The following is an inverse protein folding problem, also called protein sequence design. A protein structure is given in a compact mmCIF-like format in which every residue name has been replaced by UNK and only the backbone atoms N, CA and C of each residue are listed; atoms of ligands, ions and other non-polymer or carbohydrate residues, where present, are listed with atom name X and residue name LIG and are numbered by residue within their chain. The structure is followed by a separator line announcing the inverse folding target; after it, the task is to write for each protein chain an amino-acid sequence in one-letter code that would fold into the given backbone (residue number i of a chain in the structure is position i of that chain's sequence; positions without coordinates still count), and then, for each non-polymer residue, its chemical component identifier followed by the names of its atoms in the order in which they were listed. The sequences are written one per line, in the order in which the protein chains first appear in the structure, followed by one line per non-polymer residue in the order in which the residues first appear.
data_IF_378020750798
#
_entry.id   IF_378020750798
#
_cell.length_a   1.000
_cell.length_b   1.000
_cell.length_c   1.000
_cell.angle_alpha   90.00
_cell.angle_beta   90.00
_cell.angle_gamma   90.00
#
_symmetry.space_group_name_H-M   'P 1'
#
loop_
_entity.id
_entity.type
_entity.pdbx_description
1 polymer ?
#
# COMPACT_ATOMS: atom_id res chain seq x y z
N UNK A 1 24.47 2.66 11.75
CA UNK A 1 23.82 3.17 10.37
C UNK A 1 23.91 2.16 9.38
N UNK A 2 23.20 1.55 9.13
CA UNK A 2 22.91 0.94 8.02
C UNK A 2 22.37 1.30 6.89
N UNK A 3 22.78 1.91 5.80
CA UNK A 3 22.60 2.83 4.56
C UNK A 3 21.81 2.21 3.98
N UNK A 4 20.00 2.39 3.93
CA UNK A 4 19.29 1.15 3.09
C UNK A 4 19.07 2.48 1.84
N UNK A 5 20.08 2.10 1.10
CA UNK A 5 19.87 2.75 -0.62
C UNK A 5 18.56 2.16 -0.54
N UNK A 6 17.31 2.90 -1.03
CA UNK A 6 15.85 2.90 -1.85
C UNK A 6 16.58 2.58 -3.24
N UNK A 7 16.35 0.79 -3.24
CA UNK A 7 16.76 0.25 -4.99
C UNK A 7 15.73 1.06 -5.08
N UNK A 8 15.82 2.01 -6.26
CA UNK A 8 14.67 2.63 -6.99
C UNK A 8 14.77 1.94 -8.36
N UNK A 9 13.22 0.92 -8.49
CA UNK A 9 13.11 0.53 -9.73
C UNK A 9 13.70 0.48 -10.79
N UNK A 10 14.49 -0.64 -11.41
CA UNK A 10 15.35 0.15 -12.58
C UNK A 10 14.42 -0.11 -13.50
N UNK A 11 14.19 0.99 -14.45
CA UNK A 11 13.26 0.71 -15.89
C UNK A 11 13.69 -0.36 -16.69
N UNK A 12 13.54 -1.32 -17.47
CA UNK A 12 13.89 -1.65 -18.45
C UNK A 12 13.30 -1.62 -19.44
N UNK A 13 13.97 -0.83 -20.69
CA UNK A 13 13.76 -0.07 -21.94
C UNK A 13 12.81 -1.56 -22.87
N UNK A 14 13.34 -2.68 -22.65
CA UNK A 14 13.16 -3.75 -23.43
C UNK A 14 12.03 -5.66 -22.87
N UNK A 15 11.11 -5.15 -23.25
CA UNK A 15 10.36 -6.51 -22.76
C UNK A 15 8.88 -6.39 -23.77
N UNK A 16 8.37 -7.35 -24.45
CA UNK A 16 7.17 -7.30 -24.29
C UNK A 16 6.63 -8.56 -23.42
N UNK A 17 5.67 -8.09 -23.02
CA UNK A 17 4.80 -9.07 -22.10
C UNK A 17 3.82 -9.70 -22.11
N UNK A 18 3.69 -11.16 -22.33
CA UNK A 18 2.44 -11.99 -23.08
C UNK A 18 2.03 -12.75 -22.17
N UNK A 19 0.67 -13.02 -21.93
CA UNK A 19 -0.36 -14.12 -21.37
C UNK A 19 -1.86 -14.32 -21.66
N UNK A 20 -1.97 -15.27 -20.90
CA UNK A 20 -3.51 -15.57 -20.87
C UNK A 20 -3.88 -16.03 -19.67
N UNK A 21 -5.23 -15.07 -19.49
CA UNK A 21 -5.30 -15.81 -18.07
C UNK A 21 -6.86 -15.56 -17.87
N UNK A 22 -7.57 -16.38 -17.39
CA UNK A 22 -8.81 -16.61 -17.12
C UNK A 22 -9.89 -15.37 -16.60
N UNK A 23 -10.76 -14.88 -17.20
CA UNK A 23 -11.40 -13.45 -16.80
C UNK A 23 -11.87 -13.95 -15.58
N UNK A 24 -12.38 -14.86 -14.83
CA UNK A 24 -12.83 -14.83 -13.73
C UNK A 24 -11.93 -14.38 -12.78
N UNK A 25 -10.61 -14.93 -12.70
CA UNK A 25 -9.75 -15.07 -12.28
C UNK A 25 -9.04 -13.05 -12.59
N UNK A 26 -8.92 -12.59 -13.80
CA UNK A 26 -9.01 -11.10 -13.75
C UNK A 26 -9.87 -10.65 -13.17
N UNK A 27 -11.00 -10.52 -13.21
CA UNK A 27 -12.26 -10.08 -12.70
C UNK A 27 -12.15 -9.99 -10.87
N UNK A 28 -11.56 -11.07 -10.51
CA UNK A 28 -11.46 -10.95 -9.15
C UNK A 28 -9.79 -10.42 -8.77
N UNK A 29 -9.01 -10.59 -9.72
CA UNK A 29 -7.83 -9.32 -9.55
C UNK A 29 -8.55 -8.01 -9.41
N UNK A 30 -9.12 -7.49 -10.29
CA UNK A 30 -9.51 -6.10 -10.57
C UNK A 30 -10.79 -5.83 -9.15
N UNK A 31 -11.64 -7.05 -8.85
CA UNK A 31 -12.70 -6.45 -7.75
C UNK A 31 -11.29 -6.25 -6.25
N UNK A 32 -11.12 -7.12 -5.65
CA UNK A 32 -9.50 -7.41 -4.86
C UNK A 32 -9.11 -5.77 -4.77
N UNK A 33 -8.39 -5.25 -6.02
CA UNK A 33 -7.59 -3.79 -6.11
C UNK A 33 -8.57 -3.19 -5.47
N UNK A 34 -9.77 -3.24 -6.20
CA UNK A 34 -10.85 -2.22 -6.02
C UNK A 34 -11.21 -2.28 -4.22
N UNK A 35 -11.59 -3.04 -3.93
CA UNK A 35 -11.92 -3.04 -2.73
C UNK A 35 -10.75 -2.63 -1.13
N UNK A 36 -9.78 -3.67 -1.53
CA UNK A 36 -8.52 -3.05 -0.85
C UNK A 36 -7.39 -1.53 -0.70
N UNK A 37 -7.84 -1.36 -2.19
CA UNK A 37 -7.31 -0.16 -2.20
C UNK A 37 -8.42 1.27 -1.86
N UNK A 38 -9.29 1.22 -1.77
CA UNK A 38 -10.38 2.25 -1.66
C UNK A 38 -10.09 3.08 -0.91
N UNK A 39 -10.06 4.44 -1.26
CA UNK A 39 -9.69 5.18 -0.79
C UNK A 39 -8.20 5.27 -0.17
N UNK A 40 -7.19 4.76 -0.47
CA UNK A 40 -5.88 4.80 -0.01
C UNK A 40 -5.03 5.90 -1.41
N UNK A 41 -4.52 6.74 -0.79
CA UNK A 41 -3.68 8.13 -1.92
C UNK A 41 -3.31 6.99 -2.92
N UNK A 42 -2.21 7.09 -3.91
CA UNK A 42 -1.42 6.31 -4.87
C UNK A 42 -2.32 4.86 -5.52
N UNK A 43 -3.15 4.76 -4.92
CA UNK A 43 -4.00 3.38 -5.24
C UNK A 43 -3.99 3.56 -6.76
N UNK A 44 -3.69 4.41 -7.41
CA UNK A 44 -4.16 4.34 -8.84
C UNK A 44 -3.16 2.97 -9.82
N UNK A 45 -1.93 3.18 -9.38
CA UNK A 45 -0.64 1.74 -9.90
C UNK A 45 -1.36 0.43 -9.30
N UNK A 46 -0.84 -0.34 -10.56
CA UNK A 46 -1.02 -1.88 -10.00
C UNK A 46 0.69 -2.30 -10.67
N UNK A 47 0.74 -3.65 -9.69
CA UNK A 47 2.11 -3.96 -10.43
C UNK A 47 1.78 -5.14 -11.25
N UNK A 48 2.46 -5.53 -12.00
CA UNK A 48 1.97 -7.09 -12.49
C UNK A 48 3.11 -7.72 -12.51
N UNK A 49 3.99 -8.97 -11.80
CA UNK A 49 4.38 -9.52 -12.34
C UNK A 49 3.87 -11.13 -13.01
N UNK A 50 4.18 -11.21 -14.23
CA UNK A 50 3.79 -12.22 -15.03
C UNK A 50 5.22 -13.76 -15.28
N UNK A 51 4.63 -14.68 -14.52
CA UNK A 51 5.69 -15.61 -14.87
C UNK A 51 5.25 -16.96 -15.81
N UNK A 52 5.30 -17.84 -16.31
CA UNK A 52 5.32 -19.13 -16.42
C UNK A 52 3.84 -19.43 -16.59
N UNK A 53 3.75 -19.69 -14.72
CA UNK A 53 2.48 -20.66 -14.71
C UNK A 53 1.31 -19.13 -13.38
N UNK A 54 1.95 -17.88 -13.07
CA UNK A 54 1.27 -17.09 -12.28
C UNK A 54 1.50 -16.02 -12.62
N UNK A 55 0.86 -14.94 -12.48
CA UNK A 55 0.44 -13.27 -12.31
C UNK A 55 0.66 -12.79 -10.78
N UNK A 56 1.46 -12.62 -10.19
CA UNK A 56 1.01 -11.91 -9.45
C UNK A 56 0.29 -10.19 -8.89
N UNK A 57 -0.24 -9.82 -8.38
CA UNK A 57 -0.80 -8.42 -8.61
C UNK A 57 -0.27 -7.66 -7.56
N UNK A 58 -0.07 -6.47 -7.40
CA UNK A 58 0.66 -5.86 -6.14
C UNK A 58 -0.13 -4.57 -6.58
N UNK A 59 -0.55 -4.18 -5.35
CA UNK A 59 -0.84 -2.45 -5.31
C UNK A 59 -1.00 -2.12 -3.72
N UNK A 60 -1.18 -0.93 -3.24
CA UNK A 60 -1.04 -0.43 -2.35
C UNK A 60 -1.61 -1.62 -1.17
N UNK A 61 -1.16 -2.13 -0.21
CA UNK A 61 -1.97 -2.64 0.85
C UNK A 61 -2.21 -4.30 0.41
N UNK A 62 -2.15 -4.65 -1.08
CA UNK A 62 -2.54 -6.17 -1.17
C UNK A 62 -1.23 -6.63 -1.93
N UNK A 63 -1.09 -7.60 -2.15
CA UNK A 63 -0.53 -9.06 -2.77
C UNK A 63 -1.32 -9.90 -3.54
N UNK A 64 -1.49 -10.66 -4.81
CA UNK A 64 -2.30 -11.59 -5.02
C UNK A 64 -1.93 -12.62 -6.24
N UNK A 65 -1.91 -13.47 -5.99
CA UNK A 65 -1.24 -14.65 -7.20
C UNK A 65 -2.67 -15.11 -7.73
N UNK A 66 -2.55 -15.68 -9.18
CA UNK A 66 -3.36 -15.75 -9.91
C UNK A 66 -2.82 -16.88 -11.40
N UNK A 67 -3.29 -17.86 -11.62
CA UNK A 67 -2.73 -18.93 -12.83
C UNK A 67 -2.58 -18.27 -14.15
N UNK A 68 -1.83 -18.07 -14.56
CA UNK A 68 -1.86 -17.76 -16.21
C UNK A 68 -1.15 -18.35 -16.78
N UNK A 69 -1.23 -18.69 -17.90
CA UNK A 69 -0.09 -18.76 -19.01
C UNK A 69 0.68 -17.71 -19.81
N UNK A 70 1.80 -17.99 -19.09
CA UNK A 70 2.86 -16.77 -19.49
C UNK A 70 3.48 -17.03 -20.77
N UNK A 71 3.60 -16.93 -22.11
CA UNK A 71 4.08 -16.51 -22.98
C UNK A 71 5.27 -16.10 -23.15
N UNK A 72 5.59 -14.86 -22.58
CA UNK A 72 6.42 -14.12 -22.55
C UNK A 72 6.74 -13.56 -21.07
N UNK A 73 7.03 -13.85 -20.04
CA UNK A 73 7.01 -13.26 -18.70
C UNK A 73 7.61 -11.85 -18.84
N UNK A 74 7.58 -11.17 -17.48
CA UNK A 74 7.91 -10.03 -17.27
C UNK A 74 7.08 -9.48 -16.46
N UNK A 75 8.03 -8.30 -15.81
CA UNK A 75 7.35 -7.45 -14.76
C UNK A 75 6.47 -5.89 -15.34
N UNK A 76 5.81 -5.06 -15.38
CA UNK A 76 5.49 -4.23 -15.58
C UNK A 76 4.51 -3.37 -14.79
N UNK A 77 4.26 -2.20 -14.96
CA UNK A 77 3.38 -1.38 -13.68
C UNK A 77 2.05 -0.44 -14.72
N UNK A 78 1.17 -0.38 -14.52
CA UNK A 78 0.40 0.82 -15.05
C UNK A 78 -1.12 1.47 -14.34
N UNK A 79 -1.82 2.14 -14.50
CA UNK A 79 -2.85 2.33 -13.60
C UNK A 79 -3.93 1.44 -13.68
N UNK A 80 -4.40 1.25 -12.76
CA UNK A 80 -5.21 0.74 -12.49
C UNK A 80 -6.77 0.93 -13.27
N UNK A 81 -7.05 2.03 -13.49
CA UNK A 81 -8.09 2.28 -14.82
C UNK A 81 -7.67 1.93 -16.19
N UNK A 82 -6.72 2.00 -16.50
CA UNK A 82 -6.04 1.27 -17.86
C UNK A 82 -6.30 -0.45 -17.69
N UNK A 83 -5.92 -0.98 -16.43
CA UNK A 83 -6.28 -2.61 -16.22
C UNK A 83 -7.64 -2.85 -16.27
N UNK A 84 -8.56 -1.87 -15.95
CA UNK A 84 -9.94 -2.03 -15.90
C UNK A 84 -10.92 -2.02 -17.11
N UNK A 85 -10.44 -1.10 -18.03
CA UNK A 85 -10.26 -1.12 -18.96
C UNK A 85 -10.54 -1.69 -20.07
N UNK A 86 -9.19 -2.31 -20.14
CA UNK A 86 -8.81 -3.50 -21.15
C UNK A 86 -9.76 -5.12 -20.42
N UNK A 87 -9.87 -5.20 -19.49
CA UNK A 87 -10.69 -6.30 -19.13
C UNK A 87 -11.64 -6.14 -19.73
N UNK A 88 -12.58 -5.03 -19.09
CA UNK A 88 -14.04 -5.07 -19.70
C UNK A 88 -14.38 -4.49 -21.47
N UNK A 89 -13.76 -4.35 -21.90
CA UNK A 89 -13.67 -4.47 -23.77
C UNK A 89 -13.91 -5.63 -24.42
N UNK A 90 -14.08 -6.79 -23.86
CA UNK A 90 -14.77 -8.25 -24.83
C UNK A 90 -15.33 -9.39 -23.76
N UNK A 91 -16.30 -9.96 -24.27
CA UNK A 91 -16.90 -10.91 -23.35
C UNK A 91 -16.03 -12.38 -23.33
N UNK A 92 -15.04 -12.48 -23.93
CA UNK A 92 -14.17 -13.68 -23.76
C UNK A 92 -14.12 -14.56 -22.44
N UNK A 93 -14.28 -15.82 -22.13
CA UNK A 93 -13.64 -16.53 -21.10
C UNK A 93 -11.89 -16.65 -21.13
N UNK A 94 -11.34 -16.13 -21.88
CA UNK A 94 -9.49 -15.73 -21.93
C UNK A 94 -9.16 -14.44 -22.09
N UNK A 95 -8.33 -13.82 -21.58
CA UNK A 95 -7.38 -12.42 -22.28
C UNK A 95 -6.51 -12.69 -22.31
N UNK A 96 -5.90 -12.85 -23.69
CA UNK A 96 -4.48 -12.69 -23.91
C UNK A 96 -4.58 -11.15 -23.99
N UNK A 97 -3.39 -11.15 -23.04
CA UNK A 97 -2.83 -9.61 -22.80
C UNK A 97 -1.68 -9.40 -23.66
N UNK A 98 -1.34 -8.76 -24.09
CA UNK A 98 -0.29 -8.07 -24.86
C UNK A 98 0.15 -6.61 -24.47
N UNK A 99 1.63 -7.00 -23.71
CA UNK A 99 2.05 -5.36 -22.93
C UNK A 99 3.34 -5.23 -23.72
N UNK A 100 2.97 -3.96 -24.61
CA UNK A 100 4.39 -3.02 -25.38
C UNK A 100 4.85 -2.14 -24.78
N UNK A 101 5.84 -1.55 -25.23
CA UNK A 101 5.98 -0.01 -25.30
C UNK A 101 4.74 0.69 -25.72
N UNK A 102 4.15 1.89 -24.98
CA UNK A 102 3.49 2.39 -25.06
C UNK A 102 1.60 2.23 -25.79
N UNK A 103 1.91 0.65 -25.62
CA UNK A 103 0.24 -0.03 -25.60
C UNK A 103 0.31 -1.47 -25.11
N UNK A 104 -1.16 -1.60 -24.98
CA UNK A 104 -1.46 -2.95 -24.26
C UNK A 104 -2.75 -3.07 -24.88
N UNK A 105 -2.77 -4.24 -25.64
CA UNK A 105 -3.46 -5.02 -26.57
C UNK A 105 -4.25 -6.13 -25.40
N UNK A 106 -5.84 -6.26 -25.83
CA UNK A 106 -6.31 -7.51 -25.75
C UNK A 106 -7.41 -8.23 -26.99
N UNK A 107 -6.62 -9.10 -27.76
CA UNK A 107 -7.11 -9.25 -28.85
C UNK A 107 -6.95 -8.23 -29.91
N UNK A 108 -8.26 -7.74 -30.41
CA UNK A 108 -8.00 -6.53 -31.72
C UNK A 108 -7.81 -5.11 -31.08
N UNK A 109 -8.52 -5.30 -29.33
CA UNK A 109 -8.52 -3.91 -28.69
C UNK A 109 -7.32 -3.74 -27.78
N UNK A 110 -6.67 -2.18 -28.59
CA UNK A 110 -5.45 -2.05 -28.30
C UNK A 110 -6.02 -0.66 -27.31
N UNK A 111 -5.10 -0.33 -26.22
CA UNK A 111 -5.34 1.07 -25.44
C UNK A 111 -3.51 1.34 -25.64
N UNK A 112 -3.49 2.94 -26.35
CA UNK A 112 -2.16 3.58 -25.95
C UNK A 112 -2.19 3.81 -24.78
N UNK A 113 -1.48 3.02 -23.92
CA UNK A 113 -0.83 3.67 -22.62
C UNK A 113 0.74 3.03 -22.12
N UNK A 114 1.48 4.16 -22.14
CA UNK A 114 2.80 3.37 -21.44
C UNK A 114 2.98 2.53 -20.32
N UNK A 115 3.08 1.20 -20.45
CA UNK A 115 3.47 0.73 -19.42
C UNK A 115 4.69 0.41 -19.41
N UNK A 116 5.07 0.82 -17.89
CA UNK A 116 6.05 0.53 -17.45
C UNK A 116 7.09 -0.61 -17.10
N UNK A 117 7.69 -1.05 -17.70
CA UNK A 117 8.92 -2.23 -17.79
C UNK A 117 9.49 -2.46 -16.84
N UNK A 118 9.40 -3.43 -15.61
CA UNK A 118 10.59 -2.98 -14.40
C UNK A 118 11.43 -4.09 -14.59
N UNK A 119 12.74 -3.88 -13.52
CA UNK A 119 13.45 -5.54 -13.46
C UNK A 119 12.33 -6.75 -12.33
N UNK A 120 11.80 -5.62 -11.67
CA UNK A 120 11.41 -5.88 -10.18
C UNK A 120 10.27 -5.18 -9.89
N UNK A 121 9.47 -5.75 -9.01
CA UNK A 121 8.41 -5.09 -8.31
C UNK A 121 8.76 -4.17 -6.99
N UNK A 122 8.66 -2.94 -7.24
CA UNK A 122 9.02 -2.30 -6.07
C UNK A 122 8.40 -3.06 -4.40
N UNK A 123 8.82 -2.69 -3.53
CA UNK A 123 8.18 -2.52 -2.07
C UNK A 123 7.17 -1.61 -2.23
N UNK A 124 5.99 -2.38 -2.33
CA UNK A 124 4.47 -1.05 -2.01
C UNK A 124 4.62 -1.38 -0.49
N UNK A 125 5.25 0.21 -0.21
CA UNK A 125 5.06 0.03 0.98
C UNK A 125 3.51 0.82 1.63
N UNK A 126 2.62 1.00 2.02
CA UNK A 126 1.49 1.36 2.69
C UNK A 126 1.77 2.68 3.86
N UNK A 127 2.02 3.98 3.50
CA UNK A 127 2.04 4.65 4.82
C UNK A 127 0.47 5.40 5.31
N UNK A 128 0.56 4.74 5.82
CA UNK A 128 -0.96 5.41 7.30
C UNK A 128 -0.15 6.28 7.74
N UNK A 129 -0.97 7.24 7.75
CA UNK A 129 -0.79 8.98 8.21
C UNK A 129 -1.27 8.94 10.10
N UNK A 130 -0.54 8.33 10.60
CA UNK A 130 -0.91 8.83 12.08
C UNK A 130 -0.25 9.86 12.13
N UNK A 131 -0.92 11.35 12.90
CA UNK A 131 -0.75 12.38 12.99
C UNK A 131 -0.05 12.72 14.47
N UNK A 132 1.43 12.46 14.06
CA UNK A 132 2.79 12.68 14.81
C UNK A 132 2.23 14.06 15.70
N UNK A 133 2.25 14.71 15.05
CA UNK A 133 2.05 16.23 15.98
C UNK A 133 1.17 15.57 17.18
N UNK A 134 0.62 14.93 17.45
CA UNK A 134 -0.03 14.81 18.66
C UNK A 134 0.65 13.84 19.70
N UNK A 135 1.99 13.25 19.36
CA UNK A 135 2.68 12.08 20.19
C UNK A 135 3.29 12.83 21.35
N UNK A 136 3.68 14.18 21.48
CA UNK A 136 4.07 14.81 22.46
C UNK A 136 3.03 15.06 23.22
N UNK A 137 2.07 15.15 23.42
CA UNK A 137 0.37 15.07 23.97
C UNK A 137 0.50 13.81 24.30
N UNK A 138 0.20 12.26 23.92
CA UNK A 138 0.36 11.50 24.74
C UNK A 138 1.80 11.02 25.71
N UNK A 139 3.23 11.61 25.22
CA UNK A 139 4.13 11.05 25.90
C UNK A 139 4.12 12.12 27.56
N UNK A 140 3.57 13.38 27.09
CA UNK A 140 3.27 14.25 28.49
C UNK A 140 2.02 13.80 29.12
N UNK A 141 0.88 13.04 28.70
CA UNK A 141 -0.17 12.51 29.45
C UNK A 141 0.30 10.74 29.90
N UNK A 142 1.28 10.42 29.79
CA UNK A 142 2.26 9.71 30.04
C UNK A 142 3.26 9.67 31.55
N UNK A 143 3.85 11.04 31.23
CA UNK A 143 4.74 11.19 32.09
C UNK A 143 4.04 12.20 33.27
N UNK A 144 3.16 13.01 33.29
CA UNK A 144 2.55 13.61 34.70
C UNK A 144 1.37 13.34 34.76
N UNK A 145 1.12 13.23 36.42
CA UNK A 145 0.24 12.90 37.29
C UNK A 145 -1.49 13.65 36.43
N UNK A 146 -2.42 13.32 36.80
CA UNK A 146 -3.55 14.08 36.47
C UNK A 146 -4.01 15.35 37.36
N UNK A 147 -2.79 15.52 38.32
CA UNK A 147 -3.37 16.51 39.17
C UNK A 147 -2.61 17.52 38.41
N UNK A 148 -1.27 17.11 37.84
CA UNK A 148 -0.54 18.29 37.14
C UNK A 148 -0.55 18.34 35.91
N UNK A 149 -1.73 17.56 34.97
CA UNK A 149 -2.12 17.91 33.91
C UNK A 149 -3.41 18.70 33.93
N UNK A 150 -4.22 18.88 35.09
CA UNK A 150 -5.38 19.50 35.36
C UNK A 150 -4.74 21.05 35.10
N UNK A 151 -3.33 21.30 36.45
CA UNK A 151 -2.87 22.40 36.86
C UNK A 151 -2.48 23.40 35.34
N UNK A 152 -1.95 22.33 33.85
CA UNK A 152 -1.66 22.90 33.50
C UNK A 152 -2.97 22.95 32.18
N UNK A 153 -4.04 22.91 32.30
CA UNK A 153 -4.93 22.83 31.14
C UNK A 153 -4.98 22.14 30.21
N UNK A 154 -4.34 20.44 30.38
CA UNK A 154 -3.98 19.68 29.20
C UNK A 154 -4.71 18.25 29.06
N UNK A 155 -5.47 18.55 30.33
CA UNK A 155 -6.16 17.20 29.93
C UNK A 155 -7.67 16.89 29.01
N UNK A 156 -8.33 17.96 28.54
CA UNK A 156 -9.22 17.96 27.24
C UNK A 156 -8.17 17.30 25.69
N UNK A 157 -7.32 18.38 26.09
CA UNK A 157 -5.87 17.90 24.95
C UNK A 157 -5.42 16.51 25.02
N UNK A 158 -4.77 16.04 25.79
CA UNK A 158 -4.58 14.75 26.15
C UNK A 158 -5.84 13.86 25.47
N UNK A 159 -7.00 14.09 26.18
CA UNK A 159 -8.03 13.30 26.07
C UNK A 159 -8.70 13.05 24.66
N UNK A 160 -8.39 14.26 23.81
CA UNK A 160 -8.66 14.53 22.10
C UNK A 160 -7.78 13.87 21.54
N UNK A 161 -6.45 14.20 21.86
CA UNK A 161 -5.13 13.26 21.25
C UNK A 161 -5.08 11.67 21.08
N UNK A 162 -5.74 11.18 22.69
CA UNK A 162 -6.42 9.37 22.32
C UNK A 162 -7.29 9.27 21.57
N UNK A 163 -7.93 10.18 21.54
CA UNK A 163 -9.32 9.33 20.43
C UNK A 163 -9.06 9.32 18.92
N UNK A 164 -8.00 10.41 19.09
CA UNK A 164 -7.36 10.81 17.45
C UNK A 164 -6.74 9.39 16.99
N UNK A 165 -5.56 9.03 17.77
CA UNK A 165 -4.92 8.59 18.10
C UNK A 165 -5.12 6.93 17.97
N UNK A 166 -6.67 6.73 18.90
CA UNK A 166 -7.17 5.00 18.53
C UNK A 166 -8.05 4.92 17.38
N UNK A 167 -8.78 6.22 16.77
CA UNK A 167 -9.33 6.14 15.68
C UNK A 167 -8.09 5.57 14.09
N UNK A 168 -7.09 6.40 14.26
CA UNK A 168 -5.76 6.59 13.29
C UNK A 168 -5.46 4.83 13.24
N UNK A 169 -5.29 4.28 14.51
CA UNK A 169 -5.11 2.86 14.80
C UNK A 169 -6.33 2.19 13.87
N UNK A 170 -7.16 2.27 14.29
CA UNK A 170 -8.02 1.64 13.82
C UNK A 170 -8.40 1.53 12.03
N UNK A 171 -8.14 2.36 11.60
CA UNK A 171 -7.77 2.87 10.01
C UNK A 171 -6.85 1.74 9.97
N UNK A 172 -5.37 2.08 10.08
CA UNK A 172 -4.47 1.53 10.26
C UNK A 172 -4.34 -0.03 9.82
N UNK A 173 -5.34 -0.38 10.95
CA UNK A 173 -5.13 -2.20 11.11
C UNK A 173 -6.36 -2.61 10.29
N UNK A 174 -7.47 -1.73 10.05
CA UNK A 174 -8.66 -2.49 8.75
C UNK A 174 -7.42 -2.04 7.32
N UNK A 175 -6.37 -1.26 7.34
CA UNK A 175 -5.71 -1.80 5.97
C UNK A 175 -4.84 -2.46 5.95
N UNK A 176 -4.32 -2.96 7.29
CA UNK A 176 -3.10 -3.93 7.15
C UNK A 176 -3.61 -5.17 7.68
N UNK A 177 -4.99 -5.56 7.50
CA UNK A 177 -5.75 -6.86 7.89
C UNK A 177 -4.82 -7.61 7.13
N UNK A 178 -4.91 -7.89 5.85
CA UNK A 178 -4.59 -8.77 5.32
C UNK A 178 -2.92 -9.27 5.35
N UNK A 179 -2.29 -8.56 5.83
CA UNK A 179 -0.90 -9.19 6.29
C UNK A 179 -0.68 -9.35 7.81
N UNK A 180 -2.40 -9.90 8.30
CA UNK A 180 -2.14 -10.66 9.95
C UNK A 180 -1.49 -9.43 10.82
N UNK A 181 -2.06 -8.29 10.09
CA UNK A 181 -1.75 -6.85 11.46
C UNK A 181 -2.69 -6.92 12.17
N UNK A 182 -2.39 -7.11 13.60
CA UNK A 182 -3.82 -6.73 14.09
C UNK A 182 -4.04 -5.36 14.66
N UNK A 183 -4.83 -5.03 15.63
CA UNK A 183 -4.91 -3.63 16.07
C UNK A 183 -3.72 -3.82 17.55
N UNK A 184 -3.82 -4.54 18.14
CA UNK A 184 -3.03 -4.91 19.33
C UNK A 184 -1.56 -4.75 18.84
N UNK A 185 -0.65 -5.21 17.37
CA UNK A 185 0.49 -5.09 16.90
C UNK A 185 0.85 -3.71 16.82
N UNK A 186 -0.24 -2.82 16.31
CA UNK A 186 -0.03 -1.86 16.18
C UNK A 186 0.39 -0.79 17.28
N UNK A 187 -0.59 -1.06 18.46
CA UNK A 187 -0.40 -0.36 19.77
C UNK A 187 0.95 -0.67 20.25
N UNK A 188 0.90 -1.80 20.31
CA UNK A 188 2.90 -2.33 20.47
C UNK A 188 3.84 -1.61 20.13
N UNK A 189 3.85 -1.54 18.75
CA UNK A 189 4.62 -0.83 18.03
C UNK A 189 4.76 1.00 18.46
N UNK A 190 3.49 1.24 18.40
CA UNK A 190 3.87 3.15 18.58
C UNK A 190 3.56 2.92 20.25
N UNK A 191 3.27 2.21 21.59
CA UNK A 191 4.14 2.31 22.58
C UNK A 191 5.44 2.18 22.41
N UNK A 192 6.07 1.77 21.83
CA UNK A 192 7.73 1.77 21.79
C UNK A 192 8.21 3.08 21.29
N UNK A 193 7.42 3.64 20.37
CA UNK A 193 8.15 4.79 19.94
C UNK A 193 7.28 6.39 20.52
N UNK A 194 6.53 6.07 21.04
CA UNK A 194 6.56 7.12 22.71
C UNK A 194 7.20 6.83 23.41
N UNK A 195 7.87 5.39 23.80
CA UNK A 195 8.58 5.24 24.79
C UNK A 195 10.09 5.91 24.56
N UNK A 196 10.32 5.64 22.68
CA UNK A 196 11.58 6.75 22.74
C UNK A 196 11.36 7.98 22.47
N UNK A 197 10.47 8.63 22.73
CA UNK A 197 10.00 10.05 22.60
C UNK A 197 10.48 10.78 24.07
N UNK A 198 10.09 9.78 25.02
CA UNK A 198 9.63 10.28 26.42
C UNK A 198 10.97 10.95 27.25
N UNK A 199 12.55 10.39 26.62
CA UNK A 199 13.61 11.41 27.02
C UNK A 199 13.69 13.16 26.59
N UNK A 200 13.09 12.74 25.21
CA UNK A 200 13.63 14.20 24.59
C UNK A 200 12.40 14.98 24.97
N UNK A 201 11.12 14.81 25.27
CA UNK A 201 9.72 15.56 25.47
C UNK A 201 9.98 15.73 27.29
N UNK A 202 10.82 14.93 28.24
CA UNK A 202 11.09 14.87 29.44
C UNK A 202 12.35 16.11 29.54
N UNK A 203 12.88 16.38 28.74
CA UNK A 203 14.09 17.28 28.10
C UNK A 203 13.32 18.94 28.22
N UNK A 204 12.66 18.50 27.47
CA UNK A 204 11.58 19.84 27.38
C UNK A 204 10.22 20.50 27.80
N UNK A 205 9.87 19.30 29.23
CA UNK A 205 9.35 19.50 30.04
C UNK A 205 9.85 20.33 31.22
N UNK A 206 11.03 19.98 31.49
CA UNK A 206 12.04 20.56 32.75
C UNK A 206 13.11 21.37 32.59
N UNK A 207 13.76 21.55 31.28
CA UNK A 207 13.98 23.19 31.09
C UNK A 207 13.43 24.41 31.18
#
# INVERSE_FOLDING_TARGET
MTDRRELKPQIVQEGEVLFVIRRTDMNRAIREVRTNCKGVPDANTVYLLVSEYAMTVRAVGMESEYPVNGIRPGTFQMPFAVLRRITSMRPTKELALHVQQGAISSGSSTVRHPAIHLSTIPDVRVSVPIDASNFDLLVIGRLLGEAELEKQGLVDRIARARERYLKDIAIAASCLTQYHVRKADLEVMIDHLLKEAEPAVKAAIYA
#
